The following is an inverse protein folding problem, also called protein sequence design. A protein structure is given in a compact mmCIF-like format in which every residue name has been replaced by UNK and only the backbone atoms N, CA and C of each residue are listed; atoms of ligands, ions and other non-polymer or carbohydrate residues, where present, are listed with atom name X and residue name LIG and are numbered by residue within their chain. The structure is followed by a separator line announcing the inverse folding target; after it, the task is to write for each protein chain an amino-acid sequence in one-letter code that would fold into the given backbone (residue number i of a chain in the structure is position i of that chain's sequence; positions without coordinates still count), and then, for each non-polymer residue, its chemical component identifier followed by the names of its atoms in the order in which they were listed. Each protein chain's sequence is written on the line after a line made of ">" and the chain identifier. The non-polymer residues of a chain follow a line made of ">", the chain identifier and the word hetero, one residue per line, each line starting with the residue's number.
data_IF_566650401567
#
_entry.id   IF_566650401567
#
_cell.length_a   1.000
_cell.length_b   1.000
_cell.length_c   1.000
_cell.angle_alpha   90.00
_cell.angle_beta   90.00
_cell.angle_gamma   90.00
#
_symmetry.space_group_name_H-M   'P 1'
#
loop_
_entity.id
_entity.type
_entity.pdbx_description
1 polymer ?
#
# COMPACT_ATOMS: atom_id res chain seq x y z
N UNK A 1 -12.87 11.02 -12.39
CA UNK A 1 -12.86 9.68 -12.30
C UNK A 1 -13.40 9.16 -11.02
N UNK A 2 -13.03 7.72 -10.88
CA UNK A 2 -14.17 7.11 -9.47
C UNK A 2 -13.20 6.92 -8.45
N UNK A 3 -11.52 6.61 -8.81
CA UNK A 3 -10.66 7.09 -7.75
C UNK A 3 -10.87 8.35 -6.88
N UNK A 4 -10.74 8.80 -5.77
CA UNK A 4 -10.59 9.90 -4.52
C UNK A 4 -9.52 9.72 -3.88
N UNK A 5 -8.06 10.11 -5.10
CA UNK A 5 -7.30 10.15 -4.32
C UNK A 5 -7.02 11.14 -3.41
N UNK A 6 -6.65 10.71 -2.12
CA UNK A 6 -6.08 11.72 -0.82
C UNK A 6 -5.57 12.53 -0.73
N UNK A 7 -5.42 13.44 -0.58
CA UNK A 7 -4.26 14.25 -0.75
C UNK A 7 -3.20 14.15 0.87
N UNK A 8 -1.81 14.04 0.63
CA UNK A 8 -0.71 13.48 1.47
C UNK A 8 -0.61 15.00 2.46
N UNK A 9 -0.09 14.47 4.00
CA UNK A 9 0.42 15.76 4.66
C UNK A 9 1.67 16.45 3.65
N UNK A 10 1.13 17.36 3.46
CA UNK A 10 1.92 18.53 2.56
C UNK A 10 3.73 18.17 3.57
N UNK A 11 4.23 18.16 4.87
CA UNK A 11 5.28 17.98 5.03
C UNK A 11 6.04 16.21 4.66
N UNK A 12 4.79 15.51 4.26
CA UNK A 12 5.16 14.46 3.90
C UNK A 12 5.66 14.38 2.01
N UNK A 13 4.75 14.83 1.50
CA UNK A 13 5.27 15.53 0.27
C UNK A 13 6.77 16.21 -0.07
N UNK A 14 6.43 17.10 0.85
CA UNK A 14 8.04 18.20 0.81
C UNK A 14 9.74 17.30 1.08
N UNK A 15 9.42 16.25 1.84
CA UNK A 15 10.17 15.20 2.28
C UNK A 15 10.99 14.38 1.60
N UNK A 16 9.84 14.19 0.68
CA UNK A 16 9.98 13.54 -0.87
C UNK A 16 10.91 14.28 -1.96
N UNK A 17 10.27 15.20 -1.90
CA UNK A 17 10.70 16.18 -3.26
C UNK A 17 12.10 16.51 -2.86
N UNK A 18 12.47 16.69 -1.59
CA UNK A 18 13.68 17.30 -0.93
C UNK A 18 15.06 16.04 -1.07
N UNK A 19 14.11 14.66 -1.20
CA UNK A 19 14.75 13.56 -1.45
C UNK A 19 15.28 13.41 -2.52
N UNK A 20 14.28 13.81 -4.03
CA UNK A 20 14.86 13.66 -5.28
C UNK A 20 15.59 15.07 -5.37
N UNK A 21 15.33 15.99 -4.97
CA UNK A 21 16.55 16.98 -5.38
C UNK A 21 17.87 16.60 -4.67
N UNK A 22 18.08 15.62 -3.73
CA UNK A 22 19.57 14.99 -3.12
C UNK A 22 20.07 13.80 -4.04
N UNK A 23 20.82 14.40 -4.58
CA UNK A 23 21.86 13.20 -5.17
C UNK A 23 22.42 11.84 -4.32
N UNK A 24 22.58 12.36 -3.19
CA UNK A 24 22.79 11.05 -2.13
C UNK A 24 22.06 10.12 -2.25
N UNK A 25 20.56 10.58 -1.99
CA UNK A 25 19.63 10.16 -1.48
C UNK A 25 19.20 9.46 -2.78
N UNK A 26 19.26 9.79 -3.94
CA UNK A 26 19.13 8.94 -5.56
C UNK A 26 19.97 8.30 -5.27
N UNK A 27 20.96 7.99 -5.32
CA UNK A 27 22.40 7.45 -5.76
C UNK A 27 22.42 6.20 -5.04
N UNK A 28 21.87 6.70 -3.25
CA UNK A 28 22.39 5.38 -2.48
C UNK A 28 21.44 4.89 -2.69
N UNK A 29 20.07 4.70 -3.40
CA UNK A 29 19.10 4.27 -3.28
C UNK A 29 19.14 3.24 -4.78
N UNK A 30 18.74 2.01 -4.30
CA UNK A 30 18.83 0.56 -4.77
C UNK A 30 17.83 0.80 -6.03
N UNK A 31 17.69 1.92 -6.73
CA UNK A 31 16.88 2.28 -7.82
C UNK A 31 17.08 2.45 -9.02
N UNK A 32 18.15 1.68 -9.91
CA UNK A 32 18.58 2.05 -11.25
C UNK A 32 17.46 2.87 -12.47
N UNK A 33 16.29 2.38 -12.55
CA UNK A 33 15.61 3.32 -13.21
C UNK A 33 15.68 4.63 -12.76
N UNK A 34 15.10 5.26 -11.48
CA UNK A 34 15.51 6.27 -11.15
C UNK A 34 16.82 6.94 -11.30
N UNK A 35 17.59 6.27 -11.28
CA UNK A 35 19.35 6.43 -11.44
C UNK A 35 19.37 7.28 -13.23
N UNK A 36 18.32 6.41 -13.78
CA UNK A 36 18.48 6.03 -14.97
C UNK A 36 17.88 7.62 -15.68
N UNK A 37 17.26 8.43 -14.97
CA UNK A 37 15.82 9.35 -15.85
C UNK A 37 17.15 10.33 -15.78
N UNK A 38 17.39 10.55 -17.57
CA UNK A 38 17.39 12.53 -17.49
C UNK A 38 16.77 13.01 -18.35
N UNK A 39 15.92 14.01 -16.97
CA UNK A 39 14.74 15.10 -16.88
C UNK A 39 14.46 15.31 -15.53
N UNK A 40 13.38 15.70 -15.37
CA UNK A 40 12.81 16.19 -13.96
C UNK A 40 12.02 14.93 -13.79
N UNK A 41 11.55 14.18 -13.07
CA UNK A 41 10.78 13.28 -12.16
C UNK A 41 9.55 14.03 -10.95
N UNK A 42 8.58 13.38 -10.77
CA UNK A 42 7.42 14.12 -9.67
C UNK A 42 6.62 13.00 -9.45
N UNK A 43 6.41 13.65 -7.65
CA UNK A 43 5.68 12.38 -6.91
C UNK A 43 4.54 12.72 -7.10
N UNK A 44 4.03 11.64 -7.61
CA UNK A 44 2.47 11.69 -7.66
C UNK A 44 2.04 10.30 -7.28
N UNK A 45 0.49 10.34 -7.10
CA UNK A 45 -0.68 9.38 -6.53
C UNK A 45 -0.08 9.26 -5.18
N UNK A 46 -0.40 9.81 -4.42
CA UNK A 46 0.17 9.21 -2.99
C UNK A 46 -1.20 8.86 -2.34
N UNK A 47 -0.36 7.06 -2.36
CA UNK A 47 -1.45 6.47 -1.33
C UNK A 47 -0.70 6.21 0.53
N UNK A 48 -1.65 6.13 1.19
CA UNK A 48 -1.86 6.43 2.85
C UNK A 48 -1.16 4.58 2.76
N UNK A 49 -0.41 4.12 3.46
CA UNK A 49 0.17 2.95 3.46
C UNK A 49 -0.10 2.35 4.85
N UNK A 50 -0.97 1.79 5.18
CA UNK A 50 -1.93 1.22 6.37
C UNK A 50 -1.15 0.06 6.76
N UNK A 51 -0.87 -0.50 8.04
CA UNK A 51 -0.57 -1.74 8.36
C UNK A 51 -1.70 -2.99 8.88
N UNK A 52 -2.18 -3.84 8.87
CA UNK A 52 -3.21 -5.07 9.62
C UNK A 52 -2.66 -5.28 10.80
N UNK A 53 -2.41 -4.52 11.61
CA UNK A 53 -1.76 -5.18 12.99
C UNK A 53 -2.98 -6.21 13.85
N UNK A 54 -2.69 -7.33 13.83
CA UNK A 54 -3.42 -8.54 14.50
C UNK A 54 -4.31 -9.16 13.74
N UNK A 55 -4.44 -10.28 12.77
CA UNK A 55 -5.95 -10.38 12.68
C UNK A 55 -6.07 -11.60 13.73
N UNK A 56 -6.73 -11.23 14.75
CA UNK A 56 -7.20 -11.77 15.95
C UNK A 56 -8.45 -12.82 15.42
N UNK A 57 -8.75 -13.95 16.07
CA UNK A 57 -9.74 -14.60 15.88
C UNK A 57 -10.73 -14.56 16.45
N UNK A 58 -10.72 -13.62 17.60
CA UNK A 58 -11.65 -12.77 18.64
C UNK A 58 -12.37 -12.37 17.74
N UNK A 59 -13.64 -11.97 18.27
CA UNK A 59 -14.65 -10.73 17.50
C UNK A 59 -13.89 -9.28 17.73
N UNK A 60 -13.60 -9.18 17.76
CA UNK A 60 -12.77 -7.32 17.93
C UNK A 60 -12.06 -7.18 16.23
N UNK A 61 -12.98 -5.81 15.64
CA UNK A 61 -12.81 -6.04 14.43
C UNK A 61 -11.15 -5.72 14.18
N UNK A 62 -10.47 -5.61 12.91
CA UNK A 62 -9.33 -5.95 12.39
C UNK A 62 -8.88 -4.44 13.04
N UNK A 63 -7.22 -4.18 13.48
CA UNK A 63 -6.98 -2.94 13.23
C UNK A 63 -5.96 -2.61 12.62
N UNK A 64 -6.27 -0.96 12.05
CA UNK A 64 -5.13 -0.84 10.89
C UNK A 64 -4.42 0.33 11.60
N UNK A 65 -3.29 0.60 11.59
CA UNK A 65 -2.46 1.23 11.86
C UNK A 65 -1.83 2.51 10.37
N UNK A 66 -2.10 3.61 10.12
CA UNK A 66 -1.21 4.11 9.15
C UNK A 66 0.23 4.50 9.85
N UNK A 67 1.03 3.44 8.71
CA UNK A 67 2.68 3.49 8.54
C UNK A 67 3.58 4.42 8.32
N UNK A 68 2.62 5.18 6.89
CA UNK A 68 3.38 5.57 5.88
C UNK A 68 2.68 6.36 4.54
N UNK A 69 3.00 7.06 3.91
CA UNK A 69 2.90 7.39 2.30
C UNK A 69 3.45 6.75 1.54
N UNK A 70 3.05 6.25 0.51
CA UNK A 70 3.65 5.66 -0.88
C UNK A 70 3.15 6.77 -2.29
N UNK A 71 4.20 7.48 -2.82
CA UNK A 71 4.31 7.93 -3.78
C UNK A 71 5.13 7.40 -5.10
N UNK A 72 4.12 7.73 -6.17
CA UNK A 72 4.97 6.64 -7.46
C UNK A 72 5.46 8.27 -7.95
N UNK A 73 6.89 7.51 -8.15
CA UNK A 73 7.71 8.08 -9.10
C UNK A 73 7.89 8.74 -10.66
N UNK A 74 6.97 9.60 -11.13
CA UNK A 74 6.70 9.39 -12.36
C UNK A 74 8.07 10.36 -13.21
N UNK A 75 8.49 9.44 -14.37
CA UNK A 75 8.86 10.50 -15.67
C UNK A 75 8.42 10.49 -16.72
N UNK A 76 7.36 11.74 -17.13
CA UNK A 76 6.46 11.59 -18.41
C UNK A 76 5.51 10.85 -18.00
N UNK A 77 5.03 9.38 -18.76
CA UNK A 77 4.43 8.48 -18.52
C UNK A 77 4.31 7.43 -17.48
N UNK A 78 6.01 7.21 -17.52
CA UNK A 78 6.36 5.92 -16.93
C UNK A 78 6.64 6.33 -15.31
N UNK A 79 6.25 5.35 -14.49
CA UNK A 79 6.75 4.84 -13.25
C UNK A 79 7.57 4.64 -13.23
N UNK A 80 9.22 5.45 -12.32
CA UNK A 80 10.69 4.81 -12.61
C UNK A 80 10.77 4.46 -10.98
N UNK A 81 9.71 4.64 -9.84
CA UNK A 81 10.45 3.92 -9.29
C UNK A 81 9.03 4.62 -7.96
N UNK A 82 9.37 4.18 -6.31
CA UNK A 82 7.85 4.48 -5.66
C UNK A 82 9.13 5.19 -4.86
N UNK A 83 8.13 6.29 -4.16
CA UNK A 83 9.22 6.66 -2.61
C UNK A 83 8.08 6.73 -1.76
N UNK A 84 8.52 6.58 -0.05
CA UNK A 84 7.86 5.92 0.79
C UNK A 84 8.54 6.99 2.09
N UNK A 85 7.61 7.55 2.66
CA UNK A 85 7.69 8.53 3.60
C UNK A 85 7.28 7.92 5.09
N UNK A 86 7.26 8.36 6.50
CA UNK A 86 7.01 7.44 7.55
C UNK A 86 6.91 8.66 8.46
N UNK A 87 5.76 8.19 9.47
CA UNK A 87 5.55 8.84 10.60
C UNK A 87 6.71 8.85 11.68
N UNK A 88 7.31 10.03 12.49
CA UNK A 88 8.16 10.07 13.19
C UNK A 88 7.67 10.97 14.50
N UNK A 89 8.19 10.67 15.53
CA UNK A 89 7.67 11.51 16.47
C UNK A 89 7.58 13.13 16.22
N UNK A 90 9.15 13.32 15.03
CA UNK A 90 9.29 14.90 14.92
C UNK A 90 8.00 15.08 13.18
N UNK A 91 7.53 14.22 12.62
CA UNK A 91 6.18 14.45 11.78
C UNK A 91 6.68 13.83 11.13
N UNK A 92 6.20 13.83 9.49
CA UNK A 92 6.87 12.83 8.86
C UNK A 92 8.37 13.73 7.73
N UNK A 93 9.12 12.05 7.63
CA UNK A 93 10.39 11.99 6.98
C UNK A 93 10.40 11.11 6.02
N UNK A 94 11.42 11.26 5.28
CA UNK A 94 11.20 10.36 3.71
C UNK A 94 11.97 9.14 4.27
N UNK A 95 11.22 8.17 3.97
CA UNK A 95 12.26 6.72 4.45
C UNK A 95 13.43 6.39 3.52
N UNK A 96 12.51 5.72 2.29
CA UNK A 96 13.49 5.09 1.07
C UNK A 96 12.75 5.74 -0.32
N UNK A 97 13.60 5.25 -1.42
CA UNK A 97 13.07 5.21 -2.59
C UNK A 97 13.19 3.63 -2.54
N UNK A 98 11.89 2.66 -3.28
CA UNK A 98 12.65 1.66 -4.04
C UNK A 98 11.50 1.12 -5.37
N UNK A 99 11.88 0.14 -6.37
CA UNK A 99 11.57 -0.33 -7.41
C UNK A 99 11.16 -1.53 -7.62
N UNK A 100 10.62 -2.14 -8.58
CA UNK A 100 10.38 -3.60 -8.39
C UNK A 100 9.14 -4.35 -8.70
N UNK A 101 8.60 -5.08 -8.75
CA UNK A 101 7.37 -5.92 -9.43
C UNK A 101 6.44 -5.15 -8.84
N UNK A 102 5.94 -5.00 -7.09
CA UNK A 102 5.53 -3.91 -6.35
C UNK A 102 4.94 -2.55 -7.46
N UNK A 103 5.72 -2.41 -7.78
CA UNK A 103 5.60 -1.05 -8.66
C UNK A 103 4.75 -0.87 -9.81
N UNK A 104 4.39 -1.76 -10.69
CA UNK A 104 3.75 -2.20 -11.43
C UNK A 104 2.61 -2.96 -11.02
N UNK A 105 2.72 -3.50 -10.04
CA UNK A 105 1.71 -4.60 -9.45
C UNK A 105 0.91 -3.06 -9.29
N UNK A 106 1.06 -2.16 -8.06
CA UNK A 106 0.36 -1.42 -7.99
C UNK A 106 -0.56 -0.59 -8.91
N UNK A 107 0.21 0.12 -10.15
CA UNK A 107 -0.16 0.59 -11.03
C UNK A 107 -1.03 -0.07 -11.76
N UNK A 108 -1.06 -1.07 -11.84
CA UNK A 108 -1.78 -2.25 -12.64
C UNK A 108 -3.52 -2.18 -11.79
N UNK A 109 -3.09 -2.56 -10.14
CA UNK A 109 -4.48 -2.75 -9.67
C UNK A 109 -4.85 -0.90 -9.71
N UNK A 110 -4.56 -0.05 -9.67
CA UNK A 110 -4.87 1.13 -9.43
C UNK A 110 -5.98 1.59 -11.06
N UNK A 111 -4.66 0.78 -12.50
CA UNK A 111 -6.18 1.31 -13.75
C UNK A 111 -7.08 0.50 -13.56
N UNK A 112 -7.04 -1.07 -12.97
CA UNK A 112 -8.49 -1.71 -12.49
C UNK A 112 -9.15 -1.08 -11.95
N UNK A 113 -8.72 -0.44 -10.64
CA UNK A 113 -9.92 0.11 -9.68
C UNK A 113 -10.32 1.60 -10.64
N UNK A 114 -9.91 2.02 -11.57
CA UNK A 114 -10.18 3.26 -12.14
C UNK A 114 -11.10 2.70 -13.77
N UNK A 115 -11.16 1.81 -13.73
CA UNK A 115 -12.02 0.96 -14.49
C UNK A 115 -13.69 0.34 -14.03
N UNK A 116 -13.43 1.05 -12.60
CA UNK A 116 -14.51 0.46 -11.99
C UNK A 116 -15.69 1.48 -12.02
N UNK A 117 -17.27 1.48 -11.73
CA UNK A 117 -18.04 2.64 -11.93
C UNK A 117 -18.56 3.15 -10.20
N UNK A 118 -17.99 2.32 -9.60
CA UNK A 118 -17.87 2.97 -7.62
C UNK A 118 -16.71 3.42 -7.47
N UNK A 119 -17.48 4.35 -6.54
CA UNK A 119 -16.57 5.49 -5.78
C UNK A 119 -15.36 5.13 -5.07
N UNK A 120 -13.94 5.69 -4.79
CA UNK A 120 -13.51 4.53 -3.94
C UNK A 120 -12.12 5.58 -3.57
N UNK A 121 -11.91 5.32 -2.08
CA UNK A 121 -10.53 6.01 -2.06
C UNK A 121 -9.20 5.20 -1.99
N UNK A 122 -8.19 5.28 -2.61
CA UNK A 122 -7.22 4.27 -2.81
C UNK A 122 -6.81 4.67 -1.50
N UNK A 123 -5.89 3.14 -1.08
CA UNK A 123 -5.34 3.06 0.18
C UNK A 123 -4.14 1.64 0.38
N UNK A 124 -2.96 1.71 0.63
CA UNK A 124 -2.36 0.94 0.58
C UNK A 124 -2.83 -0.31 2.28
N UNK A 125 -3.08 -1.49 1.55
CA UNK A 125 -2.71 -2.43 2.86
C UNK A 125 -1.82 -3.26 2.93
N UNK A 126 -0.72 -3.03 3.92
CA UNK A 126 0.34 -4.21 4.22
C UNK A 126 -0.54 -5.02 5.21
N UNK A 127 0.44 -6.69 4.95
CA UNK A 127 -0.30 -7.23 5.86
C UNK A 127 1.36 -8.63 5.94
N UNK A 128 1.92 -7.89 7.10
CA UNK A 128 3.21 -8.51 7.00
C UNK A 128 3.49 -9.73 7.89
N UNK A 129 2.38 -10.56 8.17
CA UNK A 129 2.14 -11.79 8.39
C UNK A 129 1.88 -12.80 7.57
N UNK A 130 1.66 -11.94 6.39
CA UNK A 130 1.48 -12.97 5.07
C UNK A 130 2.24 -12.54 3.94
N UNK A 131 3.02 -11.62 4.13
CA UNK A 131 4.21 -10.98 3.39
C UNK A 131 3.50 -10.55 2.13
N UNK A 132 2.48 -9.94 2.21
CA UNK A 132 0.92 -9.30 1.22
C UNK A 132 0.94 -8.02 1.50
N UNK A 133 1.10 -7.56 0.10
CA UNK A 133 0.39 -6.15 0.38
C UNK A 133 -1.14 -6.02 -0.88
N UNK A 134 -1.81 -5.16 -0.33
CA UNK A 134 -3.16 -4.97 -0.87
C UNK A 134 -3.50 -3.71 -1.39
N UNK A 135 -3.81 -3.74 -2.61
CA UNK A 135 -4.91 -2.25 -2.21
C UNK A 135 -5.58 -2.35 -2.07
N UNK A 136 -6.38 -1.12 -1.11
CA UNK A 136 -7.37 -0.99 -0.48
C UNK A 136 -8.07 -0.02 -0.65
N UNK A 137 -9.70 -0.63 -1.65
CA UNK A 137 -9.93 0.74 -1.95
C UNK A 137 -11.77 0.78 -1.19
N UNK A 138 -11.42 1.93 -0.52
CA UNK A 138 -12.28 2.62 0.82
C UNK A 138 -13.70 2.73 0.18
N UNK A 139 -14.56 2.69 0.59
CA UNK A 139 -15.79 3.25 -0.11
C UNK A 139 -16.71 4.08 0.21
N UNK A 140 -15.99 5.14 1.38
CA UNK A 140 -16.15 5.89 2.29
C UNK A 140 -15.09 7.47 1.72
N UNK A 141 -15.34 7.96 0.86
CA UNK A 141 -14.63 8.64 -0.41
C UNK A 141 -13.91 9.98 0.51
N UNK A 142 -15.01 10.57 1.66
CA UNK A 142 -14.77 11.72 2.54
C UNK A 142 -14.10 11.10 3.60
N UNK A 143 -13.78 9.82 4.29
CA UNK A 143 -12.86 9.30 5.13
C UNK A 143 -11.91 10.05 5.70
N UNK A 144 -11.35 10.21 6.67
CA UNK A 144 -9.53 11.01 6.76
C UNK A 144 -9.19 9.61 6.31
N UNK A 145 -7.99 9.17 5.42
CA UNK A 145 -7.41 8.86 4.94
C UNK A 145 -5.97 8.51 5.65
N UNK A 146 -6.01 8.91 7.10
CA UNK A 146 -5.24 8.03 8.08
C UNK A 146 -5.17 7.40 8.83
N UNK A 147 -6.56 7.22 9.18
CA UNK A 147 -7.23 6.43 9.86
C UNK A 147 -8.21 5.27 9.47
N UNK A 148 -9.30 4.39 10.16
CA UNK A 148 -10.17 3.63 9.53
C UNK A 148 -9.43 2.49 9.44
N UNK A 149 -10.88 1.11 9.45
CA UNK A 149 -10.85 -0.38 9.12
C UNK A 149 -11.34 -0.65 7.78
N UNK A 150 -10.59 -1.83 7.46
CA UNK A 150 -11.52 -2.14 6.21
C UNK A 150 -12.93 -2.85 6.48
N UNK A 151 -13.64 -1.79 6.19
CA UNK A 151 -15.23 -2.02 6.27
C UNK A 151 -15.37 -3.88 5.55
N UNK A 152 -16.67 -4.15 5.59
CA UNK A 152 -16.80 -5.69 5.15
C UNK A 152 -17.20 -5.38 3.50
N UNK A 153 -17.85 -4.44 2.65
CA UNK A 153 -18.02 -3.87 1.67
C UNK A 153 -17.37 -3.12 0.91
N UNK A 154 -15.90 -2.77 1.60
CA UNK A 154 -14.43 -2.47 0.69
C UNK A 154 -13.99 -3.38 -0.12
N UNK A 155 -13.20 -3.24 -0.85
CA UNK A 155 -12.98 -3.72 -1.81
C UNK A 155 -10.87 -4.14 -1.36
N UNK A 156 -10.61 -5.42 -1.44
CA UNK A 156 -9.32 -5.04 -1.10
C UNK A 156 -8.59 -6.32 -2.85
N UNK A 157 -7.60 -5.49 -3.33
CA UNK A 157 -6.75 -5.74 -4.54
C UNK A 157 -5.50 -6.53 -4.54
N UNK A 158 -5.17 -7.86 -4.07
CA UNK A 158 -3.83 -8.43 -3.48
C UNK A 158 -2.93 -8.08 -4.66
N UNK A 159 -2.40 -7.53 -4.26
CA UNK A 159 -0.71 -6.62 -5.10
C UNK A 159 0.17 -8.44 -5.74
N UNK A 160 1.03 -8.61 -6.41
CA UNK A 160 1.83 -9.22 -7.11
C UNK A 160 3.37 -8.97 -6.26
N UNK A 161 4.03 -9.54 -5.79
CA UNK A 161 4.14 -11.20 -5.82
C UNK A 161 2.07 -11.49 -4.90
N UNK A 162 1.31 -12.20 -4.76
CA UNK A 162 0.32 -12.72 -4.03
C UNK A 162 0.57 -14.18 -2.93
N UNK A 163 0.62 -14.49 -1.66
CA UNK A 163 1.21 -15.28 -1.02
C UNK A 163 0.18 -16.97 -2.09
N UNK A 164 0.91 -17.81 -1.90
CA UNK A 164 -0.38 -19.19 -2.40
C UNK A 164 -2.06 -19.25 -2.09
N UNK A 165 -2.45 -19.86 -2.92
CA UNK A 165 -4.26 -19.55 -2.36
C UNK A 165 -4.88 -18.20 -2.75
N UNK A 166 -4.18 -16.82 -2.37
CA UNK A 166 -4.64 -15.97 -3.11
C UNK A 166 -3.82 -15.48 -4.41
N UNK A 167 -5.25 -15.06 -5.63
CA UNK A 167 -4.93 -14.61 -6.70
C UNK A 167 -4.51 -13.08 -6.64
N UNK A 168 -3.44 -12.75 -7.07
CA UNK A 168 -2.89 -11.05 -7.27
C UNK A 168 -3.72 -10.75 -8.55
N UNK A 169 -4.37 -8.88 -8.19
CA UNK A 169 -4.92 -8.71 -9.17
C UNK A 169 -6.51 -8.90 -8.96
N UNK A 170 -6.86 -9.68 -8.51
CA UNK A 170 -8.33 -10.08 -7.85
C UNK A 170 -8.93 -9.21 -7.12
N UNK A 171 -10.28 -8.46 -7.12
CA UNK A 171 -10.99 -7.99 -6.45
C UNK A 171 -11.61 -8.91 -5.82
N UNK A 172 -11.60 -8.48 -4.16
CA UNK A 172 -12.18 -9.38 -3.46
C UNK A 172 -12.77 -7.90 -2.24
N UNK A 173 -14.31 -8.60 -1.90
CA UNK A 173 -14.83 -8.25 -0.75
C UNK A 173 -13.68 -8.50 0.47
N UNK A 174 -13.84 -7.54 1.09
CA UNK A 174 -13.14 -7.66 2.23
C UNK A 174 -13.77 -8.71 3.30
N UNK A 175 -15.52 -8.78 3.33
CA UNK A 175 -15.94 -9.73 3.85
C UNK A 175 -15.32 -11.49 3.42
N UNK A 176 -14.83 -11.38 2.16
CA UNK A 176 -15.04 -12.46 1.42
C UNK A 176 -13.53 -12.87 1.71
N UNK A 177 -12.49 -12.02 1.44
CA UNK A 177 -11.37 -12.43 1.68
C UNK A 177 -10.28 -12.23 3.00
N UNK A 178 -10.99 -11.47 3.93
CA UNK A 178 -10.69 -11.40 5.63
C UNK A 178 -10.48 -13.34 6.58
N UNK A 179 -11.51 -13.62 5.47
CA UNK A 179 -11.33 -15.38 6.18
C UNK A 179 -10.61 -15.95 6.16
N UNK A 180 -9.95 -16.03 4.87
CA UNK A 180 -8.91 -16.69 3.93
C UNK A 180 -7.75 -16.47 4.87
N UNK A 181 -7.72 -14.83 5.21
CA UNK A 181 -6.19 -14.37 5.40
C UNK A 181 -6.22 -14.88 7.20
N UNK A 182 -7.20 -14.35 7.81
CA UNK A 182 -7.46 -15.37 9.30
C UNK A 182 -7.13 -16.85 9.15
N UNK A 183 -7.73 -17.66 8.44
CA UNK A 183 -7.52 -19.09 8.49
C UNK A 183 -6.13 -19.55 8.20
N UNK A 184 -5.46 -18.55 7.75
CA UNK A 184 -3.50 -18.55 7.15
C UNK A 184 -2.93 -18.31 8.32
N UNK A 185 -3.44 -17.25 9.09
CA UNK A 185 -2.53 -16.94 10.20
C UNK A 185 -2.85 -17.27 11.18
N UNK A 186 -3.63 -18.35 11.29
CA UNK A 186 -4.49 -19.51 12.64
C UNK A 186 -3.29 -20.24 12.91
N UNK A 187 -2.50 -20.56 13.56
CA UNK A 187 -1.70 -21.79 13.96
C UNK A 187 -2.46 -23.23 13.93
N UNK A 188 -1.59 -23.87 13.48
CA UNK A 188 -1.77 -25.13 13.16
C UNK A 188 -2.31 -25.72 14.57
N UNK A 189 -3.28 -26.27 15.05
CA UNK A 189 -3.63 -26.91 16.58
C UNK A 189 -1.95 -27.62 16.51
N UNK A 190 -0.97 -27.98 17.66
CA UNK A 190 0.11 -28.36 17.70
C UNK A 190 -0.86 -30.27 18.31
N UNK A 191 -0.36 -31.30 17.48
CA UNK A 191 -1.00 -32.36 17.47
C UNK A 191 0.11 -33.08 19.20
N UNK A 192 -0.75 -32.77 19.77
CA UNK A 192 0.17 -33.18 21.21
C UNK A 192 0.67 -34.37 20.66
N UNK A 193 1.99 -34.83 20.89
CA UNK A 193 2.71 -36.23 21.35
C UNK A 193 1.77 -36.63 22.52
N UNK A 194 1.36 -38.04 22.34
CA UNK A 194 1.07 -39.11 23.43
C UNK A 194 2.18 -39.21 24.02
N UNK A 195 2.47 -39.28 25.06
CA UNK A 195 3.13 -39.97 26.22
C UNK A 195 3.19 -41.30 26.57
#
# INVERSE_FOLDING_TARGET
>A
MPLHVPPAPAPALRSVLAALGSPTAVREARTPALRSVQGSVSPELPLPVHVLDQIVPSSSAPYTRLTGWRFLIRSGERAVAAAETMLTPDGWTFSHFFEGPYLSSTERALRQAESMRTHFQPRLLSIPELYMLTLWLHGDTDADAGTGTPRPTDVLVPLAPAPPGITAHRPHQVSDLLPVMTLRLTPAPLLGSPA
#
